data_IF_084888141571
#
_entry.id   IF_084888141571
#
_cell.length_a   1.000
_cell.length_b   1.000
_cell.length_c   1.000
_cell.angle_alpha   90.00
_cell.angle_beta   90.00
_cell.angle_gamma   90.00
#
_symmetry.space_group_name_H-M   'P 1'
#
loop_
_entity.id
_entity.type
_entity.pdbx_description
1 polymer ?
#
# COMPACT_ATOMS: atom_id res chain seq x y z
N UNK A 1 10.54 -6.67 -9.73
CA UNK A 1 11.21 -5.24 -10.65
C UNK A 1 10.20 -4.30 -11.16
N UNK A 2 10.28 -3.23 -11.13
CA UNK A 2 8.93 -2.34 -11.87
C UNK A 2 9.82 -1.17 -12.12
N UNK A 3 9.36 -0.76 -13.59
CA UNK A 3 9.76 0.76 -14.09
C UNK A 3 9.62 1.87 -13.41
N UNK A 4 10.56 3.08 -12.81
CA UNK A 4 10.38 3.58 -12.29
C UNK A 4 10.93 5.05 -13.41
N UNK A 5 9.99 6.36 -13.14
CA UNK A 5 10.59 7.57 -14.14
C UNK A 5 11.58 7.91 -12.64
N UNK A 6 12.41 9.19 -12.97
CA UNK A 6 13.44 9.32 -11.76
C UNK A 6 13.46 11.23 -12.33
N UNK A 7 12.95 12.21 -11.36
CA UNK A 7 12.66 13.00 -11.67
C UNK A 7 13.66 13.87 -10.60
N UNK A 8 14.51 15.05 -10.93
CA UNK A 8 15.21 15.95 -9.63
C UNK A 8 15.19 17.21 -10.07
N UNK A 9 15.36 17.92 -9.15
CA UNK A 9 15.01 19.43 -9.60
C UNK A 9 16.81 19.64 -8.70
N UNK A 10 17.01 21.33 -9.14
CA UNK A 10 18.38 21.91 -8.94
C UNK A 10 18.63 22.00 -7.75
N UNK A 11 17.61 21.91 -6.94
CA UNK A 11 17.91 21.65 -5.27
C UNK A 11 18.53 20.31 -4.52
N UNK A 12 18.91 19.58 -5.71
CA UNK A 12 19.11 18.06 -5.19
C UNK A 12 18.32 17.46 -4.65
N UNK A 13 16.94 17.79 -5.11
CA UNK A 13 15.64 16.78 -4.96
C UNK A 13 15.29 15.79 -5.63
N UNK A 14 14.46 14.55 -5.27
CA UNK A 14 14.66 13.53 -6.25
C UNK A 14 13.52 13.04 -6.15
N UNK A 15 12.93 12.90 -7.12
CA UNK A 15 11.15 11.91 -6.81
C UNK A 15 11.20 10.82 -8.02
N UNK A 16 10.66 9.74 -7.47
CA UNK A 16 10.74 9.07 -8.36
C UNK A 16 8.86 8.17 -8.95
N UNK A 17 8.57 8.09 -9.52
CA UNK A 17 6.89 7.87 -9.96
C UNK A 17 7.28 6.21 -11.04
N UNK A 18 6.22 5.15 -10.58
CA UNK A 18 6.17 4.49 -11.18
C UNK A 18 5.29 4.82 -12.35
N UNK A 19 5.71 3.71 -13.51
CA UNK A 19 5.10 3.56 -14.59
C UNK A 19 4.53 3.12 -14.61
N UNK A 20 3.13 3.33 -15.62
CA UNK A 20 1.60 2.49 -15.66
C UNK A 20 0.72 2.69 -14.36
N UNK A 21 0.03 1.40 -14.41
CA UNK A 21 -1.21 1.46 -13.67
C UNK A 21 -1.02 2.12 -12.23
N UNK A 22 -2.12 3.02 -11.43
CA UNK A 22 -1.71 3.38 -10.10
C UNK A 22 -3.20 3.00 -9.31
N UNK A 23 -3.01 1.95 -8.75
CA UNK A 23 -4.09 1.39 -7.40
C UNK A 23 -4.55 2.26 -7.25
N UNK A 24 -3.93 3.50 -6.12
CA UNK A 24 -4.76 4.75 -5.45
C UNK A 24 -5.86 5.54 -6.52
N UNK A 25 -5.62 5.61 -7.53
CA UNK A 25 -5.74 6.80 -8.49
C UNK A 25 -7.31 5.79 -8.76
N UNK A 26 -7.40 4.48 -9.45
CA UNK A 26 -8.41 3.77 -9.63
C UNK A 26 -9.39 3.98 -9.07
N UNK A 27 -8.88 3.64 -7.53
CA UNK A 27 -10.18 2.95 -6.00
C UNK A 27 -10.69 4.20 -5.68
N UNK A 28 -9.68 5.47 -5.05
CA UNK A 28 -9.64 6.78 -4.31
C UNK A 28 -9.89 8.16 -5.45
N UNK A 29 -10.24 7.40 -6.29
CA UNK A 29 -10.48 9.10 -7.30
C UNK A 29 -10.15 10.11 -7.05
N UNK A 30 -11.39 10.82 -7.07
CA UNK A 30 -11.25 12.54 -6.07
C UNK A 30 -10.38 13.00 -4.98
N UNK A 31 -10.25 11.81 -4.31
CA UNK A 31 -9.78 11.77 -2.81
C UNK A 31 -8.30 11.20 -3.43
N UNK A 32 -8.12 10.60 -4.05
CA UNK A 32 -6.54 10.56 -4.47
C UNK A 32 -6.28 11.67 -4.96
N UNK A 33 -6.84 12.31 -6.25
CA UNK A 33 -6.26 13.77 -6.73
C UNK A 33 -6.12 14.86 -5.58
N UNK A 34 -7.16 14.76 -4.69
CA UNK A 34 -6.61 16.13 -3.42
C UNK A 34 -5.37 15.91 -3.30
N UNK A 35 -5.08 14.78 -3.06
CA UNK A 35 -3.73 13.82 -2.39
C UNK A 35 -2.71 14.61 -3.08
N UNK A 36 -2.60 14.04 -4.12
CA UNK A 36 -1.85 14.43 -5.10
C UNK A 36 -1.43 15.90 -5.34
N UNK A 37 -2.67 16.92 -5.30
CA UNK A 37 -2.58 18.52 -5.84
C UNK A 37 -3.78 18.90 -7.42
N UNK A 38 -4.21 17.58 -7.67
CA UNK A 38 -4.70 17.54 -9.06
C UNK A 38 -6.19 18.29 -8.63
N UNK A 39 -6.16 19.68 -8.60
CA UNK A 39 -7.16 20.28 -7.87
C UNK A 39 -8.51 20.27 -8.77
N UNK A 40 -8.23 20.38 -10.56
CA UNK A 40 -8.86 20.43 -10.99
C UNK A 40 -9.91 18.99 -11.42
N UNK A 41 -9.19 18.25 -11.54
CA UNK A 41 -9.43 16.76 -11.18
C UNK A 41 -10.32 16.48 -10.03
N UNK A 42 -9.75 16.99 -8.99
CA UNK A 42 -10.42 17.04 -7.57
C UNK A 42 -12.15 17.75 -7.36
N UNK A 43 -11.86 18.82 -7.88
CA UNK A 43 -13.45 19.45 -8.13
C UNK A 43 -14.34 19.08 -8.47
N UNK A 44 -13.67 18.24 -10.01
CA UNK A 44 -14.91 17.87 -10.82
C UNK A 44 -15.17 16.49 -10.35
N UNK A 45 -14.84 15.63 -10.04
CA UNK A 45 -15.14 14.70 -9.87
C UNK A 45 -15.40 14.15 -8.12
N UNK A 46 -15.40 15.20 -6.93
CA UNK A 46 -15.79 15.16 -6.09
C UNK A 46 -17.28 14.93 -5.93
N UNK A 47 -17.92 16.07 -6.19
CA UNK A 47 -19.44 16.13 -6.95
C UNK A 47 -20.37 15.57 -6.63
N UNK A 48 -19.64 14.66 -8.38
CA UNK A 48 -20.33 13.37 -8.88
C UNK A 48 -20.02 11.82 -7.93
N UNK A 49 -19.08 12.05 -7.49
CA UNK A 49 -18.62 10.59 -6.55
C UNK A 49 -19.68 11.18 -5.24
N UNK A 50 -19.43 12.37 -4.85
CA UNK A 50 -20.82 12.29 -3.91
C UNK A 50 -22.06 12.18 -3.74
N UNK A 51 -23.00 12.81 -4.96
CA UNK A 51 -24.12 12.55 -5.76
C UNK A 51 -23.81 11.13 -6.05
N UNK A 52 -23.58 10.50 -6.55
CA UNK A 52 -23.63 8.69 -6.54
C UNK A 52 -23.88 8.18 -5.01
N UNK A 53 -22.70 8.34 -4.52
CA UNK A 53 -22.71 7.80 -2.63
C UNK A 53 -24.40 8.12 -2.44
N UNK A 54 -24.62 9.50 -2.58
CA UNK A 54 -26.03 9.44 -1.66
C UNK A 54 -27.23 8.65 -2.48
N UNK A 55 -26.96 9.28 -3.99
CA UNK A 55 -27.92 8.20 -4.19
C UNK A 55 -28.03 6.38 -4.16
N UNK A 56 -26.64 5.77 -3.98
CA UNK A 56 -26.35 4.38 -3.69
C UNK A 56 -26.71 4.19 -2.55
N UNK A 57 -26.94 5.02 -1.71
CA UNK A 57 -26.81 4.24 -0.34
C UNK A 57 -27.50 4.89 0.36
N UNK A 58 -29.15 5.73 -0.07
CA UNK A 58 -30.58 5.64 0.41
C UNK A 58 -31.25 4.85 0.65
N UNK A 59 -31.02 3.55 0.29
CA UNK A 59 -31.70 2.55 0.58
C UNK A 59 -31.33 1.81 1.17
N UNK A 60 -32.20 1.48 2.42
CA UNK A 60 -32.37 0.62 3.54
C UNK A 60 -32.68 -0.74 2.95
N UNK A 61 -31.93 -1.99 3.03
CA UNK A 61 -31.64 -2.92 2.18
C UNK A 61 -32.76 -4.07 2.52
N UNK A 62 -34.30 -3.79 1.99
CA UNK A 62 -35.52 -4.27 1.93
C UNK A 62 -35.85 -4.10 -0.04
N UNK A 63 -35.06 -3.74 -0.28
CA UNK A 63 -35.39 -3.70 -2.13
C UNK A 63 -34.71 -4.21 -2.81
N UNK A 64 -34.48 -5.10 -3.41
CA UNK A 64 -33.17 -5.60 -4.47
C UNK A 64 -32.98 -4.34 -5.65
N UNK A 65 -31.65 -3.77 -5.92
CA UNK A 65 -31.20 -3.23 -6.38
C UNK A 65 -31.61 -2.79 -7.87
N UNK A 66 -32.12 -4.33 -8.12
CA UNK A 66 -32.41 -4.41 -9.33
C UNK A 66 -34.09 -4.06 -9.73
N UNK A 67 -34.79 -4.33 -8.95
CA UNK A 67 -36.38 -3.93 -8.89
C UNK A 67 -36.37 -2.38 -8.23
N UNK A 68 -35.72 -1.49 -7.91
CA UNK A 68 -36.30 -0.47 -7.70
C UNK A 68 -36.38 0.77 -9.00
N UNK A 69 -36.06 0.44 -10.30
CA UNK A 69 -36.19 1.62 -11.36
C UNK A 69 -36.57 0.28 -12.03
N UNK A 70 -37.68 1.20 -13.19
CA UNK A 70 -38.26 0.84 -14.29
C UNK A 70 -37.27 -0.07 -15.19
N UNK A 71 -37.81 -0.14 -16.21
CA UNK A 71 -36.61 -0.96 -17.22
C UNK A 71 -36.23 0.10 -17.61
N UNK A 72 -36.49 1.35 -18.54
CA UNK A 72 -35.63 2.48 -18.94
C UNK A 72 -34.64 3.50 -18.01
N UNK A 73 -35.22 3.42 -16.99
CA UNK A 73 -34.34 4.00 -15.57
C UNK A 73 -33.21 3.19 -15.06
N UNK A 74 -33.43 1.82 -14.88
CA UNK A 74 -32.27 1.11 -15.41
C UNK A 74 -31.07 0.75 -15.78
N UNK A 75 -32.03 0.90 -17.06
CA UNK A 75 -30.64 1.53 -18.32
C UNK A 75 -30.08 2.58 -18.52
N UNK A 76 -30.58 3.47 -17.84
CA UNK A 76 -30.14 4.75 -17.53
C UNK A 76 -29.03 4.88 -16.45
N UNK A 77 -29.40 4.48 -15.28
CA UNK A 77 -28.71 4.06 -14.38
C UNK A 77 -27.17 3.33 -14.70
N UNK A 78 -27.43 2.08 -15.13
CA UNK A 78 -25.93 1.36 -15.91
C UNK A 78 -25.51 2.13 -16.49
N UNK A 79 -25.71 3.14 -17.69
CA UNK A 79 -24.55 3.66 -18.69
C UNK A 79 -24.38 4.61 -17.70
N UNK A 80 -24.55 5.26 -16.79
CA UNK A 80 -23.92 6.38 -15.75
C UNK A 80 -23.19 5.61 -15.10
N UNK A 81 -22.99 4.45 -14.41
CA UNK A 81 -22.01 3.70 -13.73
C UNK A 81 -20.99 3.71 -14.21
N UNK A 82 -21.38 3.08 -15.66
CA UNK A 82 -20.28 2.19 -16.60
C UNK A 82 -19.30 3.74 -17.23
N UNK A 83 -20.01 5.00 -17.01
CA UNK A 83 -19.24 6.12 -17.36
C UNK A 83 -18.70 6.28 -16.33
N UNK A 84 -18.64 6.55 -15.16
CA UNK A 84 -18.04 6.50 -14.17
C UNK A 84 -16.77 5.61 -13.45
N UNK A 85 -16.80 4.44 -14.07
CA UNK A 85 -16.30 3.10 -14.31
C UNK A 85 -15.16 3.27 -14.92
N UNK A 86 -15.40 3.81 -16.29
CA UNK A 86 -14.75 4.12 -17.51
C UNK A 86 -14.07 5.22 -16.59
N UNK A 87 -14.22 6.36 -16.18
CA UNK A 87 -13.61 7.28 -15.89
C UNK A 87 -12.26 7.05 -14.45
N UNK A 88 -12.49 5.87 -13.76
CA UNK A 88 -11.74 5.28 -12.40
C UNK A 88 -10.60 4.72 -13.47
N UNK A 89 -11.04 3.47 -14.63
CA UNK A 89 -10.27 2.86 -15.35
C UNK A 89 -9.10 4.26 -15.95
N UNK A 90 -9.51 4.78 -16.34
CA UNK A 90 -8.70 5.88 -16.92
C UNK A 90 -7.92 6.45 -15.85
N UNK A 91 -8.15 7.05 -14.79
CA UNK A 91 -7.76 7.95 -13.77
C UNK A 91 -6.48 6.30 -13.08
N UNK A 92 -6.73 5.18 -13.50
CA UNK A 92 -5.50 4.07 -13.15
C UNK A 92 -4.76 4.44 -14.19
N UNK A 93 -4.85 4.09 -14.91
CA UNK A 93 -4.54 4.09 -16.46
C UNK A 93 -3.11 5.39 -16.20
N UNK A 94 -3.92 6.84 -16.16
CA UNK A 94 -3.07 7.77 -16.32
C UNK A 94 -2.37 8.51 -15.05
N UNK A 95 -3.18 8.21 -14.24
CA UNK A 95 -2.58 8.97 -12.57
C UNK A 95 -1.32 8.90 -12.64
N UNK A 96 -0.52 8.55 -12.80
CA UNK A 96 0.42 8.25 -12.40
C UNK A 96 1.85 9.26 -13.69
N UNK A 97 1.01 9.21 -14.63
CA UNK A 97 1.33 10.17 -15.95
C UNK A 97 0.92 11.41 -16.05
N UNK A 98 -0.17 11.84 -15.36
CA UNK A 98 -0.90 12.95 -14.65
C UNK A 98 0.39 13.79 -12.98
N UNK A 99 0.96 12.87 -12.42
CA UNK A 99 1.59 13.39 -11.23
C UNK A 99 3.00 13.21 -12.20
N UNK A 100 3.31 12.76 -13.29
CA UNK A 100 5.11 12.80 -13.64
C UNK A 100 4.58 14.06 -14.75
N UNK A 101 3.73 14.54 -15.31
CA UNK A 101 3.42 16.05 -15.66
C UNK A 101 3.26 17.04 -14.32
N UNK A 102 2.97 16.88 -13.50
CA UNK A 102 2.57 17.77 -12.24
C UNK A 102 4.24 18.22 -11.89
N UNK A 103 4.97 17.06 -11.74
CA UNK A 103 6.57 17.41 -11.42
C UNK A 103 7.26 18.13 -12.52
N UNK A 104 7.05 17.73 -13.85
CA UNK A 104 7.84 18.30 -15.14
C UNK A 104 7.06 20.20 -14.62
N UNK A 105 5.79 20.40 -14.28
CA UNK A 105 5.65 21.92 -14.15
C UNK A 105 6.45 22.62 -13.14
N UNK A 106 6.45 21.84 -12.38
CA UNK A 106 7.32 22.57 -10.81
C UNK A 106 8.77 22.55 -11.07
N UNK A 107 9.70 22.30 -12.13
CA UNK A 107 10.70 22.60 -12.43
C UNK A 107 11.68 21.13 -12.18
N UNK A 108 10.69 20.28 -12.56
CA UNK A 108 12.06 19.13 -12.37
C UNK A 108 12.07 18.31 -13.70
N UNK A 109 13.60 18.33 -13.73
CA UNK A 109 13.94 17.77 -15.39
C UNK A 109 13.92 15.97 -14.78
N UNK A 110 13.56 15.35 -16.01
CA UNK A 110 13.56 14.25 -15.81
C UNK A 110 14.68 13.67 -16.29
N UNK A 111 15.27 12.32 -15.37
CA UNK A 111 17.15 11.74 -15.57
C UNK A 111 16.94 10.41 -16.13
N UNK A 112 15.86 10.01 -16.11
CA UNK A 112 15.93 8.45 -16.49
C UNK A 112 14.57 7.62 -16.19
N UNK A 113 14.80 6.44 -16.67
CA UNK A 113 13.85 5.31 -16.44
C UNK A 113 14.97 4.22 -15.89
N UNK A 114 14.58 3.83 -14.65
CA UNK A 114 15.56 2.54 -13.84
C UNK A 114 14.34 1.61 -13.54
N UNK A 115 14.89 -0.16 -13.68
CA UNK A 115 13.67 -0.62 -13.05
C UNK A 115 14.51 -0.83 -11.86
N UNK A 116 13.71 -0.81 -10.61
CA UNK A 116 13.85 -1.09 -9.43
C UNK A 116 12.89 -2.08 -8.60
N UNK A 117 12.87 -2.44 -7.57
CA UNK A 117 12.13 -3.07 -6.91
C UNK A 117 11.10 -2.05 -5.26
N UNK A 118 11.28 -1.12 -5.75
CA UNK A 118 10.99 0.60 -4.98
C UNK A 118 11.24 1.72 -5.24
N UNK A 119 10.31 2.54 -4.54
CA UNK A 119 10.98 4.19 -5.14
C UNK A 119 11.75 4.92 -4.49
N UNK A 120 12.61 4.19 -3.30
CA UNK A 120 14.13 4.78 -2.97
C UNK A 120 15.00 3.96 -3.39
N UNK A 121 15.28 2.44 -3.94
CA UNK A 121 15.97 2.18 -4.79
C UNK A 121 16.50 2.28 -6.03
N UNK A 122 15.12 3.04 -6.75
CA UNK A 122 15.34 3.37 -7.93
C UNK A 122 15.80 4.86 -7.81
N UNK A 123 15.69 5.82 -6.26
CA UNK A 123 16.40 7.15 -6.43
C UNK A 123 18.23 6.93 -6.00
N UNK A 124 18.17 5.97 -5.69
CA UNK A 124 19.54 5.26 -5.27
C UNK A 124 20.15 4.71 -6.10
N UNK A 125 19.98 3.87 -7.36
CA UNK A 125 20.22 3.58 -8.63
C UNK A 125 20.53 4.89 -9.48
N UNK A 126 19.63 6.11 -9.83
CA UNK A 126 20.07 7.24 -10.47
C UNK A 126 21.25 8.08 -9.46
N UNK A 127 21.43 7.73 -8.08
CA UNK A 127 22.61 8.76 -7.34
C UNK A 127 23.60 8.12 -7.57
N UNK A 128 23.76 7.07 -7.86
CA UNK A 128 25.23 6.25 -7.99
C UNK A 128 25.30 5.98 -9.38
N UNK A 129 25.03 6.24 -10.28
CA UNK A 129 24.97 6.69 -11.78
C UNK A 129 25.28 8.42 -12.00
N UNK A 130 26.43 9.03 -11.62
CA UNK A 130 26.82 10.30 -11.99
C UNK A 130 26.53 10.53 -13.17
N UNK A 131 26.12 11.79 -13.52
CA UNK A 131 25.68 12.46 -14.99
C UNK A 131 27.11 11.81 -16.04
N UNK A 132 27.04 10.67 -17.03
CA UNK A 132 27.55 10.37 -17.87
C UNK A 132 26.73 9.06 -18.77
N UNK A 133 25.88 9.56 -19.29
CA UNK A 133 25.28 8.25 -20.30
C UNK A 133 25.07 8.83 -21.39
N UNK A 134 25.82 9.91 -22.40
CA UNK A 134 25.71 10.19 -23.73
C UNK A 134 26.31 8.94 -24.36
N UNK A 135 25.84 7.49 -25.09
CA UNK A 135 26.26 6.74 -25.98
C UNK A 135 26.78 5.84 -26.00
N UNK A 136 26.35 4.53 -26.34
CA UNK A 136 27.01 3.26 -26.23
C UNK A 136 27.41 2.46 -25.60
N UNK A 137 26.20 1.25 -25.96
CA UNK A 137 26.57 -0.08 -25.66
C UNK A 137 26.77 -0.56 -27.20
N UNK A 138 28.36 -1.12 -26.82
CA UNK A 138 28.77 -2.60 -27.02
C UNK A 138 29.09 -3.47 -26.29
N UNK A 139 29.13 -4.54 -26.91
CA UNK A 139 28.78 -5.43 -26.21
C UNK A 139 30.11 -6.52 -26.16
N UNK A 140 30.59 -7.70 -25.59
CA UNK A 140 31.14 -8.34 -24.57
C UNK A 140 32.49 -9.07 -25.15
N UNK A 141 33.48 -9.09 -24.28
CA UNK A 141 34.34 -9.99 -24.58
C UNK A 141 35.04 -10.80 -23.85
N UNK A 142 35.08 -11.96 -23.18
CA UNK A 142 35.88 -13.10 -22.45
C UNK A 142 37.00 -12.92 -21.78
N UNK A 143 37.21 -14.05 -20.42
CA UNK A 143 38.17 -14.90 -20.56
C UNK A 143 39.64 -14.34 -20.27
N UNK A 144 40.10 -13.41 -19.32
CA UNK A 144 41.65 -14.29 -18.56
C UNK A 144 41.49 -14.27 -16.92
N UNK A 145 42.14 -15.19 -17.14
CA UNK A 145 43.13 -15.92 -15.90
C UNK A 145 44.45 -15.89 -16.43
N UNK A 146 45.37 -16.06 -15.35
CA UNK A 146 45.72 -17.02 -14.78
C UNK A 146 46.49 -16.64 -13.56
N UNK A 147 46.63 -17.65 -12.51
CA UNK A 147 47.56 -18.51 -12.08
C UNK A 147 48.75 -17.77 -11.33
N UNK A 148 48.98 -18.39 -9.51
CA UNK A 148 49.86 -18.99 -9.36
C UNK A 148 50.37 -18.46 -7.78
N UNK A 149 50.33 -19.52 -7.09
CA UNK A 149 50.87 -20.04 -5.83
C UNK A 149 50.53 -19.59 -4.47
N UNK A 150 50.53 -20.84 -3.85
CA UNK A 150 50.55 -20.91 -2.18
C UNK A 150 51.59 -21.02 -1.30
N UNK A 151 52.10 -21.29 -0.33
CA UNK A 151 51.34 -20.79 1.24
C UNK A 151 52.94 -20.30 1.66
N UNK A 152 52.34 -19.15 2.51
CA UNK A 152 53.08 -19.41 4.24
C UNK A 152 53.01 -17.97 5.14
N UNK A 153 52.30 -19.09 6.46
CA UNK A 153 52.95 -18.34 7.74
C UNK A 153 52.21 -17.19 8.62
N UNK A 154 51.44 -16.82 8.87
CA UNK A 154 50.73 -16.12 10.11
C UNK A 154 51.30 -16.19 11.26
N UNK A 155 52.07 -14.94 11.95
CA UNK A 155 52.18 -14.79 13.49
C UNK A 155 50.91 -14.88 13.72
N UNK A 156 50.78 -15.63 14.48
CA UNK A 156 49.72 -15.50 15.74
C UNK A 156 49.65 -14.10 16.53
N UNK A 157 48.86 -12.96 16.24
CA UNK A 157 48.48 -11.76 16.83
C UNK A 157 47.80 -11.89 17.82
N UNK A 158 47.94 -12.50 19.11
CA UNK A 158 47.08 -12.50 19.86
C UNK A 158 46.30 -11.33 20.53
N UNK A 159 44.83 -11.38 20.03
CA UNK A 159 44.02 -10.00 20.37
C UNK A 159 43.82 -9.45 21.75
N UNK A 160 44.26 -8.23 21.78
CA UNK A 160 44.08 -7.64 23.37
C UNK A 160 42.33 -7.56 23.22
N UNK A 161 42.22 -8.02 24.81
CA UNK A 161 40.94 -7.94 25.34
C UNK A 161 40.42 -6.61 25.13
N UNK A 162 39.41 -6.35 24.58
CA UNK A 162 38.97 -5.00 24.25
C UNK A 162 38.36 -4.23 25.83
N UNK A 163 38.76 -3.45 26.28
CA UNK A 163 38.28 -3.04 27.48
C UNK A 163 37.20 -1.93 27.52
N UNK A 164 36.44 -3.07 28.39
CA UNK A 164 35.11 -1.98 28.95
C UNK A 164 33.81 -2.14 27.41
N UNK A 165 33.73 -3.11 27.77
CA UNK A 165 32.21 -3.35 26.99
C UNK A 165 31.17 -3.05 27.88
N UNK A 166 31.40 -1.87 27.49
CA UNK A 166 29.78 -0.98 28.40
C UNK A 166 28.29 -1.85 27.77
N UNK A 167 27.69 -2.13 28.41
CA UNK A 167 26.37 -3.05 28.31
C UNK A 167 25.93 -2.32 27.21
N UNK A 168 25.59 -3.12 26.16
CA UNK A 168 24.78 -2.82 25.00
C UNK A 168 23.48 -1.74 25.73
N UNK A 169 23.54 -0.74 25.12
CA UNK A 169 22.87 -0.08 25.31
C UNK A 169 21.32 -0.38 24.77
N UNK A 170 20.21 -0.67 25.25
CA UNK A 170 18.61 -1.38 25.03
C UNK A 170 17.95 -0.71 24.06
N UNK A 171 18.47 -0.09 22.89
CA UNK A 171 18.20 0.97 22.28
C UNK A 171 16.69 0.58 22.12
N UNK A 172 15.72 0.86 22.39
CA UNK A 172 14.68 0.72 22.09
C UNK A 172 13.92 0.43 20.90
N UNK A 173 14.26 -0.96 19.95
CA UNK A 173 13.91 -1.29 18.91
C UNK A 173 12.11 -0.67 19.00
N UNK A 174 11.61 0.80 18.53
CA UNK A 174 10.43 0.87 18.04
C UNK A 174 10.23 -0.07 16.96
N UNK A 175 9.02 -0.85 17.03
CA UNK A 175 8.45 -2.19 16.40
C UNK A 175 8.37 -0.79 14.69
N UNK A 176 9.40 -0.87 13.65
CA UNK A 176 9.57 -0.59 12.56
C UNK A 176 8.63 -1.67 11.91
N UNK A 177 7.45 -1.13 11.82
CA UNK A 177 6.69 -2.35 10.63
C UNK A 177 5.08 -2.32 11.85
N UNK A 178 4.89 -2.24 12.52
CA UNK A 178 3.39 -2.73 12.94
C UNK A 178 2.49 -1.13 13.01
N UNK A 179 1.33 -1.26 12.62
CA UNK A 179 0.41 0.04 13.06
C UNK A 179 0.12 0.19 14.33
N UNK A 180 -0.02 1.47 15.33
CA UNK A 180 -0.12 1.69 16.97
C UNK A 180 -1.50 0.68 16.99
N UNK A 181 -0.92 -0.12 18.02
CA UNK A 181 -2.27 -0.37 18.90
C UNK A 181 -3.23 -0.01 19.13
N UNK A 182 -3.27 1.02 19.28
CA UNK A 182 -4.43 1.68 19.40
C UNK A 182 -5.60 2.03 18.32
N UNK A 183 -5.35 1.83 17.38
CA UNK A 183 -5.93 2.27 16.03
C UNK A 183 -6.63 0.58 15.66
N UNK A 184 -5.70 -0.51 15.99
CA UNK A 184 -6.32 -1.58 16.03
C UNK A 184 -7.46 -1.95 16.60
N UNK A 185 -7.37 -1.73 18.11
CA UNK A 185 -8.53 -1.50 19.42
C UNK A 185 -9.59 -0.07 19.12
N UNK A 186 -9.42 0.87 18.34
CA UNK A 186 -10.37 1.19 17.57
C UNK A 186 -11.31 0.34 16.53
N UNK A 187 -10.27 0.19 15.33
CA UNK A 187 -10.92 -0.19 15.01
C UNK A 187 -11.95 -1.58 15.27
N UNK A 188 -11.40 -2.62 16.29
CA UNK A 188 -12.14 -3.28 16.60
C UNK A 188 -13.69 -3.39 17.54
N UNK A 189 -13.56 -1.98 18.13
CA UNK A 189 -14.50 -1.07 19.22
C UNK A 189 -15.36 -0.96 18.12
N UNK A 190 -15.14 -0.04 16.99
CA UNK A 190 -15.92 0.32 16.05
C UNK A 190 -16.50 -1.28 15.21
N UNK A 191 -16.63 -2.17 14.99
CA UNK A 191 -16.50 -3.44 14.53
C UNK A 191 -18.07 -3.94 15.61
N UNK A 192 -17.22 -3.84 17.08
CA UNK A 192 -18.49 -4.41 17.83
C UNK A 192 -19.57 -3.04 18.31
N UNK A 193 -19.27 -2.19 17.43
CA UNK A 193 -20.18 -0.91 18.02
C UNK A 193 -21.28 -1.39 16.47
N UNK A 194 -20.98 -1.51 15.46
CA UNK A 194 -21.56 -1.92 14.60
C UNK A 194 -22.80 -3.26 14.56
N UNK A 195 -23.07 -3.91 15.20
CA UNK A 195 -23.70 -4.53 16.13
C UNK A 195 -25.21 -4.13 16.69
N UNK A 196 -25.11 -2.84 16.65
CA UNK A 196 -26.27 -2.02 17.08
C UNK A 196 -26.55 -1.71 15.28
N UNK A 197 -28.07 -1.27 15.65
CA UNK A 197 -28.44 -0.74 13.83
C UNK A 197 -27.79 0.88 14.41
N UNK A 198 -26.58 0.93 13.35
CA UNK A 198 -26.00 2.00 12.94
C UNK A 198 -26.38 2.94 11.50
N UNK A 199 -26.28 3.85 11.00
CA UNK A 199 -26.45 4.83 10.18
C UNK A 199 -25.70 3.98 8.98
N UNK A 200 -25.80 3.76 7.71
CA UNK A 200 -25.55 3.36 6.74
C UNK A 200 -23.61 3.78 6.47
N UNK A 201 -24.09 4.81 6.79
CA UNK A 201 -21.98 5.60 6.57
C UNK A 201 -21.47 5.54 7.26
N UNK A 202 -22.21 5.22 8.52
CA UNK A 202 -21.04 4.05 9.61
C UNK A 202 -20.33 2.78 9.13
N UNK A 203 -21.19 1.98 8.04
CA UNK A 203 -20.96 0.47 7.87
C UNK A 203 -19.89 0.98 6.52
N UNK A 204 -20.34 1.68 5.55
CA UNK A 204 -19.18 2.84 4.86
C UNK A 204 -17.76 2.50 5.24
N UNK A 205 -17.58 3.53 6.22
CA UNK A 205 -16.27 3.91 6.91
C UNK A 205 -16.11 2.24 7.35
N UNK A 206 -16.57 1.79 8.26
CA UNK A 206 -16.28 0.75 8.84
C UNK A 206 -15.50 -0.50 7.71
N UNK A 207 -16.53 -0.82 6.34
CA UNK A 207 -15.78 -1.45 5.80
C UNK A 207 -14.63 -0.93 5.19
N UNK A 208 -14.17 0.24 5.10
CA UNK A 208 -13.18 1.21 4.46
C UNK A 208 -11.91 0.38 5.64
N UNK A 209 -12.08 0.89 6.50
CA UNK A 209 -11.02 0.92 8.31
C UNK A 209 -10.97 -0.70 7.85
N UNK A 210 -11.77 -1.86 8.09
CA UNK A 210 -11.67 -2.92 8.37
C UNK A 210 -10.61 -3.72 6.89
N UNK A 211 -11.27 -3.42 6.15
CA UNK A 211 -10.85 -3.91 4.91
C UNK A 211 -8.75 -3.39 4.20
N UNK A 212 -8.81 -2.00 5.27
CA UNK A 212 -7.23 -1.13 4.86
C UNK A 212 -6.36 -2.04 5.96
N UNK A 213 -6.69 -1.76 7.15
CA UNK A 213 -6.16 -2.75 8.32
C UNK A 213 -5.73 -4.08 8.34
N UNK A 214 -7.11 -4.64 7.74
CA UNK A 214 -6.94 -6.03 7.53
C UNK A 214 -6.03 -6.58 6.19
N UNK A 215 -6.00 -6.01 5.31
CA UNK A 215 -5.43 -5.81 3.87
C UNK A 215 -3.61 -5.82 3.97
N UNK A 216 -3.19 -4.83 5.26
CA UNK A 216 -2.37 -4.32 5.79
C UNK A 216 -1.69 -5.25 6.16
N UNK A 217 -2.20 -6.10 7.26
CA UNK A 217 -1.82 -7.06 8.64
C UNK A 217 -1.75 -8.58 7.01
N UNK A 218 -2.30 -8.67 6.50
CA UNK A 218 -2.53 -9.50 5.35
C UNK A 218 -0.91 -9.80 4.68
N UNK A 219 -0.69 -8.20 3.97
CA UNK A 219 0.64 -7.77 3.17
C UNK A 219 1.92 -8.50 3.90
N UNK A 220 1.89 -7.54 5.23
CA UNK A 220 2.50 -7.41 6.39
C UNK A 220 3.00 -9.71 6.81
N UNK A 221 2.13 -10.06 6.72
CA UNK A 221 2.02 -11.16 7.04
C UNK A 221 3.19 -12.46 5.80
N UNK A 222 2.62 -11.78 4.72
CA UNK A 222 2.43 -12.67 3.84
C UNK A 222 4.76 -12.23 3.17
N UNK A 223 4.63 -10.85 3.52
CA UNK A 223 6.21 -10.50 2.91
C UNK A 223 7.40 -10.97 3.88
N UNK A 224 6.69 -10.96 5.50
CA UNK A 224 7.43 -11.06 6.35
C UNK A 224 7.84 -12.20 7.05
N UNK A 225 6.75 -13.10 7.30
CA UNK A 225 6.66 -13.81 7.77
C UNK A 225 5.28 -14.61 7.38
N UNK A 226 5.56 -15.56 6.34
CA UNK A 226 4.48 -16.04 5.56
C UNK A 226 3.62 -17.22 6.68
N UNK A 227 2.43 -17.04 7.05
CA UNK A 227 2.12 -17.65 8.01
C UNK A 227 0.60 -17.92 7.61
N UNK A 228 -0.41 -18.91 7.96
CA UNK A 228 -1.51 -19.09 7.60
C UNK A 228 -2.36 -18.26 8.07
N UNK A 229 -1.97 -16.86 9.11
CA UNK A 229 -2.93 -15.59 9.04
C UNK A 229 -2.83 -15.09 8.17
N UNK A 230 -1.91 -15.10 7.59
CA UNK A 230 -2.30 -13.82 6.40
C UNK A 230 -3.42 -14.27 5.43
N UNK A 231 -3.52 -15.35 5.16
CA UNK A 231 -4.73 -16.34 4.29
C UNK A 231 -6.42 -15.71 5.16
N UNK A 232 -6.20 -15.78 6.78
CA UNK A 232 -7.80 -15.38 7.64
C UNK A 232 -7.67 -13.54 7.38
N UNK A 233 -6.46 -13.21 7.46
CA UNK A 233 -6.90 -11.51 7.05
C UNK A 233 -7.37 -10.97 5.88
N UNK A 234 -6.84 -11.65 4.52
CA UNK A 234 -6.90 -11.91 3.44
C UNK A 234 -8.00 -11.73 3.53
N UNK A 235 -9.15 -12.85 4.20
CA UNK A 235 -10.57 -13.39 3.69
C UNK A 235 -11.12 -12.53 4.48
N UNK A 236 -11.13 -12.01 5.66
CA UNK A 236 -11.79 -10.91 6.56
C UNK A 236 -11.51 -9.44 5.19
N UNK A 237 -10.79 -9.40 5.08
CA UNK A 237 -10.43 -8.03 4.03
C UNK A 237 -11.43 -8.11 2.87
N UNK A 238 -11.16 -9.27 2.09
CA UNK A 238 -12.04 -9.23 1.38
C UNK A 238 -13.85 -9.23 1.67
N UNK A 239 -14.42 -9.90 2.56
CA UNK A 239 -15.23 -9.51 3.17
C UNK A 239 -15.81 -8.23 3.70
N UNK A 240 -15.38 -7.28 3.94
CA UNK A 240 -15.35 -5.84 3.93
C UNK A 240 -14.99 -5.08 2.81
N UNK A 241 -14.63 -5.75 1.58
CA UNK A 241 -14.29 -5.07 0.87
C UNK A 241 -15.22 -3.89 0.25
N UNK A 242 -14.81 -2.60 0.02
CA UNK A 242 -16.19 -1.75 -0.68
C UNK A 242 -16.67 -1.76 -1.52
N UNK A 243 -15.45 -2.75 -2.65
CA UNK A 243 -15.66 -2.93 -3.96
C UNK A 243 -16.76 -3.47 -4.39
N UNK A 244 -16.72 -4.99 -3.34
CA UNK A 244 -17.42 -6.08 -3.95
C UNK A 244 -18.50 -6.19 -2.62
N UNK A 245 -19.71 -5.55 -2.74
CA UNK A 245 -20.59 -5.49 -1.53
C UNK A 245 -21.28 -6.84 -1.52
N UNK A 246 -20.85 -7.92 -0.95
CA UNK A 246 -21.06 -9.10 -0.50
C UNK A 246 -22.71 -8.45 0.65
N UNK A 247 -23.64 -9.17 -0.23
CA UNK A 247 -25.27 -9.04 0.31
C UNK A 247 -25.12 -10.21 1.40
N UNK A 248 -25.30 -10.16 2.93
CA UNK A 248 -25.62 -11.48 3.61
C UNK A 248 -26.58 -10.48 4.43
N UNK A 249 -26.97 -11.27 5.46
CA UNK A 249 -27.93 -11.08 6.43
C UNK A 249 -27.50 -10.21 7.48
N UNK A 250 -28.61 -9.26 8.00
CA UNK A 250 -27.91 -8.40 9.12
C UNK A 250 -27.09 -9.25 10.52
N UNK A 251 -27.97 -10.50 10.62
CA UNK A 251 -27.04 -11.63 11.91
C UNK A 251 -26.17 -11.92 11.63
N UNK A 252 -25.74 -12.19 10.40
CA UNK A 252 -24.27 -12.68 9.49
C UNK A 252 -23.26 -11.70 9.42
N UNK A 253 -24.00 -10.02 8.86
CA UNK A 253 -22.77 -9.35 9.18
C UNK A 253 -22.70 -9.10 10.87
N UNK A 254 -23.48 -8.99 11.73
CA UNK A 254 -22.88 -8.63 12.93
C UNK A 254 -22.33 -9.70 13.50
N UNK A 255 -21.77 -11.40 13.15
CA UNK A 255 -21.68 -12.23 13.22
C UNK A 255 -19.81 -12.09 12.53
N UNK A 256 -19.72 -11.34 11.51
CA UNK A 256 -18.73 -11.27 10.64
C UNK A 256 -17.91 -9.82 11.13
N UNK A 257 -18.60 -9.00 11.94
CA UNK A 257 -17.80 -7.83 12.83
C UNK A 257 -17.27 -8.06 14.00
N UNK A 258 -18.16 -9.37 14.49
CA UNK A 258 -17.49 -9.85 15.75
C UNK A 258 -16.67 -10.80 15.60
N UNK A 259 -16.08 -11.88 14.37
CA UNK A 259 -14.91 -12.32 14.29
C UNK A 259 -14.19 -11.24 13.83
N UNK A 260 -14.12 -10.17 12.98
CA UNK A 260 -13.33 -9.26 12.61
C UNK A 260 -12.37 -8.23 13.72
N UNK A 261 -13.43 -8.08 14.55
CA UNK A 261 -12.84 -7.66 16.38
C UNK A 261 -12.10 -8.42 16.86
N UNK A 262 -11.86 -9.92 17.03
CA UNK A 262 -11.48 -10.80 17.70
C UNK A 262 -10.53 -11.56 17.14
N UNK A 263 -10.24 -11.28 15.56
CA UNK A 263 -9.26 -11.29 14.79
C UNK A 263 -8.04 -10.22 15.01
N UNK A 264 -8.82 -8.86 15.29
CA UNK A 264 -7.65 -7.72 15.26
C UNK A 264 -7.27 -8.28 16.81
N UNK A 265 -7.86 -8.43 17.95
CA UNK A 265 -7.41 -8.43 19.16
C UNK A 265 -6.91 -9.69 19.38
N UNK A 266 -6.85 -10.97 18.98
CA UNK A 266 -5.79 -11.52 18.62
C UNK A 266 -4.24 -11.06 18.22
N UNK A 267 -4.52 -10.56 17.25
CA UNK A 267 -3.31 -10.15 16.25
C UNK A 267 -2.59 -9.46 17.46
N UNK A 268 -3.13 -8.26 17.67
CA UNK A 268 -2.25 -7.77 18.77
C UNK A 268 -2.05 -8.43 20.27
N UNK A 269 -2.64 -9.52 20.83
CA UNK A 269 -2.10 -9.54 21.93
C UNK A 269 -0.97 -11.20 22.08
N UNK A 270 -1.09 -11.71 20.66
CA UNK A 270 -0.53 -13.23 20.51
C UNK A 270 0.14 -13.01 19.26
N UNK A 271 -0.05 -12.45 18.37
CA UNK A 271 0.46 -12.84 16.83
C UNK A 271 1.90 -11.56 16.98
N UNK A 272 1.38 -10.40 16.86
CA UNK A 272 2.17 -9.70 16.60
C UNK A 272 3.70 -9.74 17.94
N UNK A 273 3.47 -10.33 18.73
CA UNK A 273 4.55 -10.30 19.68
C UNK A 273 5.31 -11.75 19.42
N UNK A 274 5.01 -12.14 19.08
CA UNK A 274 5.25 -13.42 18.74
C UNK A 274 6.40 -13.36 17.21
N UNK A 275 5.71 -12.06 16.37
CA UNK A 275 6.43 -11.91 15.07
C UNK A 275 7.22 -10.87 15.78
N UNK A 276 7.38 -9.89 16.29
CA UNK A 276 8.39 -9.35 16.98
C UNK A 276 9.87 -9.78 17.25
N UNK A 277 9.53 -10.98 17.90
CA UNK A 277 10.84 -11.78 18.88
C UNK A 277 11.16 -12.76 17.57
N UNK A 278 10.50 -12.74 16.39
CA UNK A 278 11.40 -13.39 15.16
C UNK A 278 12.51 -12.96 14.68
N UNK A 279 12.91 -11.76 15.01
CA UNK A 279 14.30 -10.87 14.10
C UNK A 279 15.26 -11.57 14.69
N UNK A 280 15.96 -12.26 14.37
CA UNK A 280 17.36 -12.73 14.24
C UNK A 280 17.71 -11.10 14.54
N UNK A 281 18.50 -10.46 15.36
CA UNK A 281 19.49 -9.32 15.59
C UNK A 281 20.14 -9.64 14.81
N UNK A 282 20.81 -9.63 13.36
CA UNK A 282 21.58 -9.58 12.41
C UNK A 282 22.64 -7.97 12.87
N UNK A 283 23.47 -8.73 14.11
CA UNK A 283 24.64 -7.44 14.34
C UNK A 283 24.92 -6.46 12.75
N UNK A 284 25.18 -4.96 12.91
CA UNK A 284 26.26 -4.93 12.11
C UNK A 284 27.24 -5.54 11.82
N UNK A 285 27.56 -6.08 10.71
CA UNK A 285 29.26 -6.31 10.35
C UNK A 285 30.05 -5.06 10.47
#
# INVERSE_FOLDING_TARGET
MRSFNVFSNDDGDYKAVKQGWCWPAFFFGSIWALFNGLWLAAFLLLPIDLVFSITGNNTNGYVDPYDRYDEPTRLVVLAVSSVLLTIRILFGLFGNALRARKLRRLGFSHIGRVKADGKAHAISLCKAAPSDSGGQQAEPMAARAPSVSSPAITPHVEPERPIGLGEPRREKITPQGFLPHWLGWSIAALSILAVADMPYGYYQLLRLLVTGYMGYLAALYFIRKPSSWAWAFSFIALLYNPVFVITMSKEFHALVNLIAAAAIAWEIKKLRGAFLISRPIKAPH
#
